data_IF_341628066942
#
_entry.id   IF_341628066942
#
_cell.length_a   1.000
_cell.length_b   1.000
_cell.length_c   1.000
_cell.angle_alpha   90.00
_cell.angle_beta   90.00
_cell.angle_gamma   90.00
#
_symmetry.space_group_name_H-M   'P 1'
#
loop_
_entity.id
_entity.type
_entity.pdbx_description
1 polymer ?
#
# COMPACT_ATOMS: atom_id res chain seq x y z
N UNK A 1 17.61 -10.09 1.93
CA UNK A 1 18.73 -10.74 3.24
C UNK A 1 19.17 -12.12 3.34
N UNK A 2 17.86 -12.92 3.78
CA UNK A 2 18.80 -14.58 3.53
C UNK A 2 18.56 -14.45 2.19
N UNK A 3 18.11 -14.61 1.71
CA UNK A 3 18.67 -15.10 0.14
C UNK A 3 19.89 -14.43 -0.53
N UNK A 4 20.95 -13.33 0.33
CA UNK A 4 22.16 -13.19 -0.31
C UNK A 4 23.10 -13.11 0.38
N UNK A 5 22.63 -13.91 1.92
CA UNK A 5 23.31 -14.02 2.82
C UNK A 5 25.12 -15.35 2.23
N UNK A 6 25.43 -15.00 2.38
CA UNK A 6 27.17 -16.08 2.34
C UNK A 6 27.52 -15.88 0.72
N UNK A 7 26.65 -14.97 0.50
CA UNK A 7 26.86 -14.72 -1.51
C UNK A 7 27.68 -13.51 -1.89
N UNK A 8 28.33 -13.78 -3.22
CA UNK A 8 29.18 -12.60 -3.53
C UNK A 8 28.10 -11.14 -3.72
N UNK A 9 26.66 -11.34 -3.67
CA UNK A 9 26.12 -10.41 -3.68
C UNK A 9 25.35 -9.69 -2.44
N UNK A 10 25.77 -10.39 -1.37
CA UNK A 10 25.76 -9.94 0.15
C UNK A 10 25.71 -8.24 0.41
N UNK A 11 27.53 -8.02 0.56
CA UNK A 11 27.96 -6.77 0.39
C UNK A 11 26.67 -5.82 -0.35
N UNK A 12 27.16 -5.85 -1.56
CA UNK A 12 25.96 -4.77 -2.50
C UNK A 12 24.62 -4.70 -2.36
N UNK A 13 24.52 -5.86 -1.74
CA UNK A 13 22.55 -5.85 -1.02
C UNK A 13 22.57 -5.08 -0.02
N UNK A 14 23.24 -4.93 1.25
CA UNK A 14 23.10 -3.90 2.42
C UNK A 14 23.69 -2.89 2.23
N UNK A 15 24.69 -2.69 1.39
CA UNK A 15 24.44 -1.07 0.47
C UNK A 15 23.41 -0.43 0.00
N UNK A 16 22.87 -1.21 -1.08
CA UNK A 16 21.76 -0.85 -1.68
C UNK A 16 20.54 -0.48 -0.42
N UNK A 17 20.26 -1.74 -0.05
CA UNK A 17 19.17 -1.82 0.84
C UNK A 17 19.07 -0.01 1.90
N UNK A 18 20.70 -0.40 2.36
CA UNK A 18 20.86 1.05 3.18
C UNK A 18 20.24 2.68 2.58
N UNK A 19 21.14 2.34 1.45
CA UNK A 19 20.22 3.38 0.68
C UNK A 19 18.96 3.45 -0.01
N UNK A 20 18.14 2.66 -0.20
CA UNK A 20 16.88 2.88 -0.70
C UNK A 20 15.98 3.06 0.59
N UNK A 21 16.59 2.19 1.69
CA UNK A 21 15.75 2.39 3.40
C UNK A 21 15.97 4.14 3.51
N UNK A 22 17.10 4.72 2.88
CA UNK A 22 16.90 6.74 3.25
C UNK A 22 16.18 7.56 2.43
N UNK A 23 15.51 6.74 1.02
CA UNK A 23 14.70 7.43 0.49
C UNK A 23 13.02 7.56 0.69
N UNK A 24 12.74 8.60 0.28
CA UNK A 24 11.05 8.90 0.46
C UNK A 24 10.76 7.52 -0.40
N UNK A 25 9.46 7.12 0.33
CA UNK A 25 8.80 6.16 -0.69
C UNK A 25 7.81 6.93 -1.77
N UNK A 26 7.17 7.91 -1.57
CA UNK A 26 6.58 8.39 -2.66
C UNK A 26 7.40 9.03 -3.52
N UNK A 27 8.55 9.75 -3.57
CA UNK A 27 9.97 9.79 -4.42
C UNK A 27 9.66 8.34 -5.39
N UNK A 28 10.20 7.21 -4.77
CA UNK A 28 10.67 6.44 -5.00
C UNK A 28 10.09 5.97 -6.26
N UNK A 29 8.57 6.27 -6.24
CA UNK A 29 7.55 5.83 -7.20
C UNK A 29 7.04 7.01 -8.49
N UNK A 30 8.03 8.01 -8.40
CA UNK A 30 7.94 9.08 -9.32
C UNK A 30 8.53 8.35 -10.42
N UNK A 31 8.38 8.75 -11.70
CA UNK A 31 8.47 9.05 -13.08
C UNK A 31 9.90 9.48 -13.27
N UNK A 32 10.15 10.41 -12.35
CA UNK A 32 11.76 10.90 -12.65
C UNK A 32 12.94 10.50 -11.89
N UNK A 33 12.66 9.50 -10.97
CA UNK A 33 13.31 9.53 -9.94
C UNK A 33 14.30 7.78 -10.70
N UNK A 34 15.86 7.89 -10.84
CA UNK A 34 16.48 6.81 -11.37
C UNK A 34 15.77 5.50 -10.67
N UNK A 35 15.81 4.45 -11.74
CA UNK A 35 15.19 3.01 -11.38
C UNK A 35 16.15 2.09 -11.03
N UNK A 36 17.01 2.57 -10.05
CA UNK A 36 18.13 1.64 -9.56
C UNK A 36 17.73 -0.01 -9.01
N UNK A 37 18.77 -0.77 -9.28
CA UNK A 37 18.21 -2.27 -9.02
C UNK A 37 19.49 -3.27 -8.81
N UNK A 38 19.81 -4.27 -8.79
CA UNK A 38 20.82 -5.26 -8.45
C UNK A 38 19.88 -6.73 -8.62
N UNK A 39 20.89 -7.19 -9.99
CA UNK A 39 20.52 -9.21 -9.98
C UNK A 39 21.13 -9.49 -8.13
N UNK A 40 20.26 -10.48 -7.83
CA UNK A 40 20.95 -11.13 -6.58
C UNK A 40 21.23 -12.87 -6.79
N UNK A 41 21.73 -13.36 -7.93
CA UNK A 41 22.01 -14.69 -8.19
C UNK A 41 20.76 -15.82 -8.16
N UNK A 42 19.75 -15.08 -8.20
CA UNK A 42 18.43 -16.14 -7.83
C UNK A 42 17.62 -15.61 -9.39
N UNK A 43 16.83 -16.87 -9.39
CA UNK A 43 15.96 -17.56 -10.98
C UNK A 43 15.37 -17.56 -10.15
N UNK A 44 13.76 -17.22 -10.89
CA UNK A 44 12.50 -17.65 -10.94
C UNK A 44 12.36 -18.50 -12.06
N UNK A 45 11.28 -19.44 -11.78
CA UNK A 45 11.00 -20.10 -12.98
C UNK A 45 9.70 -19.75 -13.82
N UNK A 46 9.46 -19.85 -14.98
CA UNK A 46 8.12 -19.14 -15.58
C UNK A 46 7.41 -19.77 -15.49
N UNK A 47 6.06 -20.12 -15.01
CA UNK A 47 5.36 -21.26 -15.10
C UNK A 47 4.52 -21.87 -16.21
N UNK A 48 4.21 -20.65 -17.41
CA UNK A 48 4.12 -20.96 -18.76
C UNK A 48 5.50 -21.59 -19.63
N UNK A 49 6.33 -20.96 -19.92
CA UNK A 49 7.74 -21.14 -19.94
C UNK A 49 8.31 -21.93 -19.94
N UNK A 50 8.98 -22.24 -18.95
CA UNK A 50 9.41 -23.37 -17.73
C UNK A 50 11.05 -22.28 -17.91
N UNK A 51 10.96 -21.21 -18.19
CA UNK A 51 12.66 -20.85 -18.56
C UNK A 51 12.81 -20.08 -17.28
N UNK A 52 14.41 -19.93 -16.89
CA UNK A 52 14.67 -19.61 -15.93
C UNK A 52 14.27 -17.54 -15.71
N UNK A 53 14.37 -16.82 -15.19
CA UNK A 53 14.04 -15.80 -15.26
C UNK A 53 15.12 -14.97 -14.11
N UNK A 54 15.97 -14.26 -14.04
CA UNK A 54 16.82 -13.37 -13.11
C UNK A 54 15.63 -12.37 -12.19
N UNK A 55 16.30 -12.88 -10.64
CA UNK A 55 15.26 -12.13 -9.75
C UNK A 55 16.17 -10.68 -9.61
N UNK A 56 15.96 -9.80 -9.79
CA UNK A 56 16.41 -8.50 -9.37
C UNK A 56 15.69 -7.75 -8.41
N UNK A 57 16.16 -7.12 -7.77
CA UNK A 57 15.72 -6.33 -6.62
C UNK A 57 15.40 -4.93 -7.14
N UNK A 58 14.71 -3.89 -6.96
CA UNK A 58 14.64 -2.57 -6.85
C UNK A 58 14.26 -1.28 -6.39
N UNK A 59 14.80 -0.35 -6.14
CA UNK A 59 14.23 1.20 -5.20
C UNK A 59 12.60 1.26 -6.08
N UNK A 60 12.40 1.05 -6.90
CA UNK A 60 10.68 1.32 -7.42
C UNK A 60 9.81 0.63 -7.03
N UNK A 61 10.06 -1.03 -6.32
CA UNK A 61 9.28 -1.49 -5.89
C UNK A 61 8.54 -1.16 -4.53
N UNK A 62 7.24 -1.37 -4.52
CA UNK A 62 6.91 -0.70 -3.16
C UNK A 62 6.63 -2.46 -2.55
N UNK A 63 7.11 -2.72 -1.14
CA UNK A 63 6.91 -3.88 -0.87
C UNK A 63 5.46 -4.19 -0.65
N UNK A 64 4.69 -2.97 -0.01
CA UNK A 64 3.17 -3.32 0.66
C UNK A 64 1.80 -2.93 -0.32
N UNK A 65 2.92 -3.15 -2.02
CA UNK A 65 2.02 -2.80 -2.97
C UNK A 65 1.65 -4.51 -3.88
N UNK A 66 0.80 -5.45 -3.69
CA UNK A 66 0.55 -6.56 -4.57
C UNK A 66 1.34 -7.10 -3.56
N UNK A 67 2.03 -8.27 -3.87
CA UNK A 67 3.04 -9.19 -3.10
C UNK A 67 4.46 -8.87 -2.94
N UNK A 68 4.54 -7.54 -3.05
CA UNK A 68 5.55 -6.79 -2.52
C UNK A 68 6.80 -7.28 -4.12
N UNK A 69 6.47 -7.93 -4.69
CA UNK A 69 7.27 -8.64 -6.01
C UNK A 69 6.27 -7.83 -7.28
N UNK A 70 6.96 -8.38 -8.66
CA UNK A 70 6.61 -7.61 -9.70
C UNK A 70 7.00 -8.45 -11.17
N UNK A 71 6.16 -8.76 -12.05
CA UNK A 71 7.23 -9.25 -13.00
C UNK A 71 6.78 -8.49 -14.00
N UNK A 72 8.48 -8.41 -14.77
CA UNK A 72 8.63 -7.63 -15.27
C UNK A 72 8.37 -7.56 -17.05
N UNK A 73 7.73 -6.88 -17.58
CA UNK A 73 7.51 -7.03 -18.91
C UNK A 73 8.21 -6.42 -19.96
N UNK A 74 9.15 -5.88 -20.35
CA UNK A 74 10.16 -5.12 -21.14
C UNK A 74 9.51 -4.61 -22.17
N UNK A 75 9.37 -5.38 -22.95
CA UNK A 75 8.58 -4.97 -24.43
C UNK A 75 7.21 -3.97 -23.97
N UNK A 76 6.67 -4.42 -23.04
CA UNK A 76 5.29 -3.69 -23.12
C UNK A 76 4.91 -2.98 -21.91
N UNK A 77 5.55 -2.59 -20.74
CA UNK A 77 5.23 -1.90 -19.68
C UNK A 77 6.98 -1.06 -20.06
N UNK A 78 6.85 0.18 -19.85
CA UNK A 78 8.05 1.38 -20.28
C UNK A 78 8.77 1.51 -19.16
N UNK A 79 8.32 1.55 -17.81
CA UNK A 79 9.22 1.61 -16.80
C UNK A 79 10.29 0.24 -16.41
N UNK A 80 9.51 -1.13 -16.68
CA UNK A 80 10.60 -2.38 -17.02
C UNK A 80 11.51 -2.30 -18.23
N UNK A 81 11.10 -1.73 -19.67
CA UNK A 81 12.07 -1.53 -20.81
C UNK A 81 13.11 -0.62 -20.29
N UNK A 82 13.28 0.43 -19.50
CA UNK A 82 14.20 1.84 -19.23
C UNK A 82 14.73 0.44 -18.51
N UNK A 83 14.57 -0.34 -17.34
CA UNK A 83 15.36 -0.91 -16.37
C UNK A 83 16.41 -2.15 -17.49
N UNK A 84 15.44 -2.56 -18.23
CA UNK A 84 15.79 -3.95 -19.17
C UNK A 84 16.97 -3.36 -19.83
N UNK A 85 16.96 -1.74 -20.56
CA UNK A 85 17.86 -1.32 -21.41
C UNK A 85 18.89 -0.46 -20.88
N UNK A 86 19.10 -0.65 -18.98
CA UNK A 86 20.09 -0.10 -18.44
C UNK A 86 21.06 -1.33 -17.86
N UNK A 87 20.32 -2.67 -17.04
CA UNK A 87 21.16 -3.51 -16.87
C UNK A 87 21.05 -4.77 -17.98
N UNK A 88 20.97 -4.23 -19.27
CA UNK A 88 21.39 -5.13 -20.52
C UNK A 88 20.20 -6.72 -20.21
N UNK A 89 19.04 -6.80 -19.66
CA UNK A 89 18.02 -7.67 -19.52
C UNK A 89 17.16 -7.70 -21.31
N UNK A 90 17.36 -9.10 -21.13
CA UNK A 90 16.43 -9.61 -22.85
C UNK A 90 14.92 -8.80 -22.50
N UNK A 91 14.85 -8.45 -23.94
CA UNK A 91 13.77 -7.74 -24.32
C UNK A 91 13.36 -8.45 -25.12
N UNK A 92 11.66 -9.10 -24.85
CA UNK A 92 11.16 -10.23 -25.96
C UNK A 92 9.09 -9.63 -26.15
N UNK A 93 9.41 -9.27 -27.76
CA UNK A 93 8.43 -9.32 -27.81
C UNK A 93 7.34 -10.32 -27.61
N UNK A 94 6.04 -10.07 -27.25
CA UNK A 94 4.45 -10.92 -27.17
C UNK A 94 3.54 -10.17 -27.22
N UNK A 95 3.32 -9.29 -27.76
CA UNK A 95 2.40 -8.43 -28.57
C UNK A 95 2.70 -7.40 -29.59
N UNK A 96 2.01 -7.90 -30.81
CA UNK A 96 2.07 -7.02 -31.78
C UNK A 96 1.53 -6.13 -32.36
N UNK A 97 1.63 -4.96 -32.31
CA UNK A 97 0.59 -4.03 -33.63
C UNK A 97 0.00 -4.28 -34.27
N UNK A 98 -1.39 -3.96 -34.30
CA UNK A 98 -1.55 -4.69 -36.49
C UNK A 98 -1.26 -3.86 -37.45
N UNK A 99 -0.18 -2.62 -36.88
CA UNK A 99 -0.36 -1.68 -38.02
C UNK A 99 0.99 -2.07 -38.65
N UNK A 100 2.23 -2.35 -37.86
CA UNK A 100 3.43 -2.37 -38.21
C UNK A 100 3.72 -3.64 -37.57
N UNK A 101 5.23 -4.01 -37.89
CA UNK A 101 6.02 -5.35 -36.98
C UNK A 101 6.98 -4.89 -36.11
N UNK A 102 6.77 -5.09 -34.73
CA UNK A 102 7.56 -4.59 -33.77
C UNK A 102 8.83 -5.63 -33.68
N UNK A 103 9.41 -4.76 -33.75
CA UNK A 103 11.22 -5.21 -33.48
C UNK A 103 11.98 -4.83 -31.95
N UNK A 104 12.30 -6.20 -31.37
CA UNK A 104 12.95 -5.73 -29.97
C UNK A 104 14.31 -5.16 -30.22
N UNK A 105 15.01 -5.15 -31.07
CA UNK A 105 16.49 -4.70 -31.50
C UNK A 105 16.17 -3.18 -31.73
N UNK A 106 15.18 -2.35 -32.92
CA UNK A 106 15.18 -1.46 -32.89
C UNK A 106 13.52 -0.75 -31.78
N UNK A 107 13.46 -1.26 -30.97
CA UNK A 107 12.37 -0.63 -30.05
C UNK A 107 13.64 0.38 -29.13
N UNK A 108 12.81 1.65 -29.33
CA UNK A 108 13.00 3.12 -28.66
C UNK A 108 12.17 3.27 -27.13
N UNK A 109 11.26 2.67 -26.96
CA UNK A 109 10.26 2.43 -26.36
C UNK A 109 9.21 1.59 -26.57
N UNK A 110 8.91 1.13 -24.42
CA UNK A 110 8.01 -0.23 -24.63
C UNK A 110 6.62 0.18 -25.90
N UNK A 111 6.17 -1.05 -26.16
CA UNK A 111 4.48 -0.83 -27.01
C UNK A 111 3.66 -1.29 -25.72
N UNK A 112 3.01 -0.39 -25.16
CA UNK A 112 1.76 -0.52 -24.16
C UNK A 112 0.13 -0.52 -24.67
N UNK A 113 0.15 -0.60 -26.23
CA UNK A 113 -1.16 -0.44 -26.98
C UNK A 113 -1.61 -2.23 -27.21
N UNK A 114 -2.77 -2.08 -27.20
CA UNK A 114 -3.92 -3.51 -27.72
C UNK A 114 -3.16 -4.18 -29.00
N UNK A 115 -3.04 -5.20 -29.56
CA UNK A 115 -2.35 -5.97 -30.16
C UNK A 115 -2.47 -7.55 -30.55
N UNK A 116 -1.98 -8.14 -30.91
CA UNK A 116 -2.26 -9.81 -31.34
C UNK A 116 -0.71 -10.56 -29.98
N UNK A 117 -1.19 -11.50 -29.94
CA UNK A 117 -0.07 -12.25 -29.20
C UNK A 117 0.64 -12.69 -30.29
N UNK A 118 2.54 -12.58 -30.00
CA UNK A 118 3.07 -13.52 -31.07
C UNK A 118 4.26 -13.99 -29.50
N UNK A 119 4.96 -14.96 -30.29
CA UNK A 119 5.89 -16.23 -29.02
C UNK A 119 5.05 -16.32 -27.56
N UNK A 120 4.21 -16.57 -27.76
CA UNK A 120 3.10 -17.24 -26.47
C UNK A 120 2.38 -18.57 -26.38
N UNK A 121 2.96 -19.24 -27.17
CA UNK A 121 2.64 -20.72 -27.71
C UNK A 121 1.25 -20.67 -28.04
N UNK A 122 0.57 -21.15 -27.35
CA UNK A 122 -0.86 -21.58 -27.86
C UNK A 122 -2.01 -20.62 -27.69
N UNK A 123 -1.08 -19.52 -27.28
CA UNK A 123 -2.10 -18.09 -27.12
C UNK A 123 -1.91 -17.12 -28.37
N UNK A 124 -0.92 -17.60 -29.40
CA UNK A 124 -0.35 -16.61 -30.67
C UNK A 124 -1.50 -16.68 -31.12
N UNK A 125 -1.48 -15.69 -31.89
CA UNK A 125 -3.05 -14.83 -32.58
C UNK A 125 -4.15 -14.59 -31.74
N UNK A 126 -4.25 -14.70 -30.97
CA UNK A 126 -4.93 -14.07 -29.91
C UNK A 126 -5.24 -12.62 -29.82
N UNK A 127 -6.23 -12.05 -29.59
CA UNK A 127 -6.03 -10.44 -28.87
C UNK A 127 -6.02 -10.26 -27.67
N UNK A 128 -5.19 -9.45 -27.68
CA UNK A 128 -4.22 -9.06 -26.02
C UNK A 128 -5.45 -9.08 -24.48
N UNK A 129 -5.94 -8.41 -24.99
CA UNK A 129 -7.68 -8.67 -24.11
C UNK A 129 -8.00 -9.27 -23.60
N UNK A 130 -8.48 -10.24 -24.74
CA UNK A 130 -9.21 -11.40 -24.58
C UNK A 130 -8.31 -12.86 -24.06
N UNK A 131 -6.91 -12.79 -24.31
CA UNK A 131 -6.28 -13.30 -24.21
C UNK A 131 -5.52 -13.32 -22.41
N UNK A 132 -5.96 -12.15 -21.69
CA UNK A 132 -5.85 -12.13 -20.40
C UNK A 132 -6.32 -13.06 -19.34
N UNK A 133 -7.67 -13.76 -19.66
CA UNK A 133 -8.79 -14.55 -19.50
C UNK A 133 -8.48 -16.21 -19.69
N UNK A 134 -8.10 -16.15 -20.77
CA UNK A 134 -7.42 -17.46 -21.70
C UNK A 134 -6.18 -17.68 -20.51
N UNK A 135 -5.35 -17.27 -20.53
CA UNK A 135 -4.07 -16.89 -19.80
C UNK A 135 -4.49 -17.79 -18.24
N UNK A 136 -5.12 -16.50 -17.44
CA UNK A 136 -5.32 -16.79 -15.85
C UNK A 136 -6.24 -17.98 -15.71
N UNK A 137 -7.19 -18.46 -16.92
CA UNK A 137 -7.71 -20.26 -16.88
C UNK A 137 -6.90 -21.27 -16.86
N UNK A 138 -5.50 -20.88 -17.79
CA UNK A 138 -4.87 -22.03 -17.63
C UNK A 138 -3.84 -22.18 -16.22
N UNK A 139 -3.31 -20.83 -15.87
CA UNK A 139 -2.22 -21.05 -14.59
C UNK A 139 -3.39 -20.99 -13.43
N UNK A 140 -5.07 -21.32 -13.20
CA UNK A 140 -5.69 -21.55 -12.62
C UNK A 140 -5.27 -23.29 -12.72
N UNK A 141 -5.79 -23.87 -13.75
CA UNK A 141 -5.86 -25.19 -13.85
C UNK A 141 -4.54 -26.07 -13.57
N UNK A 142 -3.75 -25.41 -14.13
CA UNK A 142 -2.21 -25.66 -13.47
C UNK A 142 -1.79 -25.56 -11.82
N UNK A 143 -2.65 -24.72 -11.19
CA UNK A 143 -2.30 -24.63 -9.75
C UNK A 143 -0.90 -23.43 -9.81
N UNK A 144 -0.70 -22.63 -10.69
CA UNK A 144 0.61 -21.42 -10.48
C UNK A 144 -0.43 -20.12 -10.53
N UNK A 145 -1.72 -20.09 -10.51
CA UNK A 145 -2.19 -18.32 -10.75
C UNK A 145 -3.66 -18.37 -10.21
N UNK A 146 -4.16 -17.34 -10.42
CA UNK A 146 -5.79 -17.25 -10.02
C UNK A 146 -6.20 -15.92 -10.07
N UNK A 147 -7.22 -15.42 -10.58
CA UNK A 147 -7.61 -14.32 -11.02
C UNK A 147 -7.71 -13.31 -9.34
N UNK A 148 -6.91 -12.30 -9.36
CA UNK A 148 -7.57 -11.29 -7.96
C UNK A 148 -7.82 -9.96 -9.00
N UNK A 149 -8.78 -9.22 -8.03
CA UNK A 149 -8.79 -7.77 -7.44
C UNK A 149 -7.86 -7.02 -7.29
N UNK A 150 -7.16 -6.32 -7.17
CA UNK A 150 -6.67 -5.13 -6.81
C UNK A 150 -6.81 -3.43 -6.67
N UNK A 151 -6.52 -2.89 -5.84
CA UNK A 151 -7.20 -1.60 -5.33
C UNK A 151 -5.51 -0.50 -5.45
N UNK A 152 -5.38 0.09 -5.95
CA UNK A 152 -4.24 1.69 -5.67
C UNK A 152 -4.39 2.03 -4.11
N UNK A 153 -5.90 1.89 -3.86
CA UNK A 153 -6.32 2.61 -2.40
C UNK A 153 -5.64 1.46 -1.66
N UNK A 154 -5.20 2.20 -0.32
CA UNK A 154 -4.40 1.69 0.94
C UNK A 154 -5.60 2.37 1.99
N UNK A 155 -5.38 1.43 2.94
CA UNK A 155 -6.10 1.58 4.53
C UNK A 155 -5.76 2.59 4.59
N UNK A 156 -6.40 3.36 5.41
CA UNK A 156 -6.56 4.75 6.45
C UNK A 156 -5.72 4.25 7.50
N UNK A 157 -4.51 5.16 7.38
CA UNK A 157 -3.45 5.46 8.62
C UNK A 157 -4.20 6.49 9.49
N UNK A 158 -4.79 6.23 10.01
CA UNK A 158 -5.38 7.12 11.52
C UNK A 158 -4.73 7.34 12.66
N UNK A 159 -4.00 6.81 13.07
CA UNK A 159 -3.18 6.99 14.56
C UNK A 159 -1.87 8.47 14.04
N UNK A 160 -1.82 9.34 15.46
CA UNK A 160 -0.91 10.23 15.07
C UNK A 160 -0.38 10.44 16.46
N UNK A 161 1.13 10.05 16.47
CA UNK A 161 1.88 10.81 18.05
C UNK A 161 1.69 12.39 18.03
N UNK A 162 0.71 12.81 17.84
CA UNK A 162 0.28 14.07 18.25
C UNK A 162 -0.60 14.35 20.01
N UNK A 163 -0.50 15.27 20.49
CA UNK A 163 -1.23 15.71 21.42
C UNK A 163 -2.60 15.90 21.19
N UNK A 164 -2.47 16.76 20.33
CA UNK A 164 -3.79 17.49 19.91
C UNK A 164 -4.88 17.11 18.96
N UNK A 165 -5.36 16.16 19.26
CA UNK A 165 -6.27 14.76 18.63
C UNK A 165 -7.48 14.51 19.64
N UNK A 166 -8.06 13.50 18.77
CA UNK A 166 -9.19 12.90 19.65
C UNK A 166 -8.51 11.76 19.83
N UNK A 167 -8.47 10.84 21.19
CA UNK A 167 -7.68 10.03 21.72
C UNK A 167 -8.80 8.73 21.12
N UNK A 168 -7.28 7.43 20.92
CA UNK A 168 -7.89 6.38 20.27
C UNK A 168 -8.70 5.53 21.77
N UNK A 169 -9.54 4.67 22.04
CA UNK A 169 -10.26 4.15 22.72
C UNK A 169 -9.49 3.05 22.93
N UNK A 170 -8.17 2.47 22.86
CA UNK A 170 -7.84 1.53 23.11
C UNK A 170 -6.82 1.25 23.79
N UNK A 171 -6.91 0.03 24.83
CA UNK A 171 -6.28 -0.31 26.08
C UNK A 171 -5.37 -1.67 25.82
N UNK A 172 -4.19 -1.48 25.73
CA UNK A 172 -3.03 -2.66 25.96
C UNK A 172 -2.93 -3.29 27.05
N UNK A 173 -3.59 -4.17 27.30
CA UNK A 173 -2.68 -5.32 28.69
C UNK A 173 -2.37 -6.70 28.30
N UNK A 174 -0.83 -6.74 29.53
CA UNK A 174 -0.47 -7.83 28.83
C UNK A 174 -1.04 -9.26 29.16
N UNK A 175 -1.85 -9.22 29.70
CA UNK A 175 -3.13 -10.97 29.85
C UNK A 175 -3.96 -11.21 29.10
N UNK A 176 -4.55 -9.58 28.56
CA UNK A 176 -5.85 -9.72 27.78
C UNK A 176 -5.18 -9.32 26.08
N UNK A 177 -4.34 -9.03 26.05
CA UNK A 177 -3.76 -7.99 24.66
C UNK A 177 -4.46 -6.76 24.71
N UNK A 178 -5.18 -6.30 23.19
CA UNK A 178 -5.77 -5.10 22.77
C UNK A 178 -7.24 -5.16 23.01
N UNK A 179 -7.70 -4.44 24.03
CA UNK A 179 -8.95 -4.25 24.27
C UNK A 179 -9.49 -2.84 24.56
N UNK A 180 -11.18 -2.87 24.29
CA UNK A 180 -11.50 -1.51 23.91
C UNK A 180 -11.87 -1.18 25.10
N UNK A 181 -12.11 0.55 25.68
CA UNK A 181 -12.41 1.03 26.26
C UNK A 181 -14.03 0.83 26.39
N UNK A 182 -14.80 1.23 27.75
CA UNK A 182 -16.12 0.76 27.59
C UNK A 182 -17.01 1.93 27.08
N UNK A 183 -18.16 1.24 26.38
CA UNK A 183 -18.82 2.84 26.05
C UNK A 183 -19.12 3.99 27.17
N UNK A 184 -19.75 3.53 28.30
CA UNK A 184 -20.11 4.45 29.42
C UNK A 184 -19.07 4.74 30.37
N UNK A 185 -17.37 4.64 29.46
CA UNK A 185 -16.40 5.23 29.94
C UNK A 185 -15.96 6.71 29.15
N UNK A 186 -16.58 6.46 27.81
CA UNK A 186 -16.59 7.27 26.83
C UNK A 186 -17.14 8.85 27.39
N UNK A 187 -16.42 10.30 27.02
CA UNK A 187 -15.07 10.51 26.06
C UNK A 187 -13.80 10.35 27.27
N UNK A 188 -12.87 9.39 26.25
CA UNK A 188 -11.61 9.79 27.12
C UNK A 188 -11.35 11.28 26.62
N UNK A 189 -11.15 12.49 27.34
CA UNK A 189 -10.90 13.55 27.65
C UNK A 189 -9.08 13.67 27.62
N UNK A 190 -8.49 14.51 26.91
CA UNK A 190 -7.30 15.07 26.86
C UNK A 190 -6.74 15.27 28.12
N UNK A 191 -5.27 14.85 28.62
CA UNK A 191 -4.96 15.04 29.85
C UNK A 191 -4.74 16.05 29.48
N UNK A 192 -4.70 17.27 31.05
CA UNK A 192 -3.86 18.79 30.84
C UNK A 192 -2.49 18.89 31.29
N UNK A 193 -2.01 17.17 32.13
CA UNK A 193 -0.65 17.12 32.86
C UNK A 193 0.28 16.67 32.14
N UNK A 194 0.71 17.04 30.40
CA UNK A 194 1.42 16.89 29.69
C UNK A 194 2.70 17.75 29.46
N UNK A 195 3.91 16.96 29.07
CA UNK A 195 5.19 17.25 28.85
C UNK A 195 5.50 17.75 27.47
N UNK A 196 5.21 19.14 26.77
CA UNK A 196 5.99 19.60 25.10
C UNK A 196 7.48 19.62 25.08
N UNK A 197 8.14 18.74 24.61
CA UNK A 197 9.58 18.32 24.86
C UNK A 197 9.82 18.62 23.67
N UNK A 198 8.92 18.58 22.64
CA UNK A 198 9.37 18.99 21.03
C UNK A 198 9.67 17.79 20.11
N UNK A 199 10.14 16.73 20.95
CA UNK A 199 10.40 14.94 20.84
C UNK A 199 8.99 14.27 21.01
N UNK A 200 8.60 13.10 20.49
CA UNK A 200 7.73 11.90 20.83
C UNK A 200 6.72 12.44 21.36
N UNK A 201 5.70 11.46 21.61
CA UNK A 201 4.38 12.06 21.77
C UNK A 201 4.27 12.52 23.71
N UNK A 202 3.38 13.46 23.44
CA UNK A 202 3.06 14.37 24.51
C UNK A 202 2.39 13.42 25.66
N UNK A 203 1.25 12.76 25.19
CA UNK A 203 0.87 11.84 25.68
C UNK A 203 1.32 10.63 26.67
N UNK A 204 2.22 10.48 25.95
CA UNK A 204 3.07 9.15 27.22
C UNK A 204 4.25 9.71 28.27
N UNK A 205 3.57 11.30 28.58
CA UNK A 205 4.45 11.75 29.35
C UNK A 205 3.19 11.60 30.89
N UNK A 206 2.17 11.80 30.16
CA UNK A 206 0.86 11.99 31.48
C UNK A 206 0.79 10.46 32.26
N UNK A 207 0.91 10.34 33.20
CA UNK A 207 0.63 9.03 33.68
C UNK A 207 -0.58 9.10 34.40
N UNK A 208 -1.58 9.88 34.47
CA UNK A 208 -2.65 9.33 35.04
C UNK A 208 -3.90 9.29 34.10
N UNK A 209 -3.19 9.72 32.91
CA UNK A 209 -4.12 9.15 31.44
C UNK A 209 -3.45 7.61 31.04
N UNK A 210 -2.18 7.32 30.71
CA UNK A 210 -1.54 6.44 30.49
C UNK A 210 -2.66 5.59 31.41
N UNK A 211 -2.19 5.04 32.72
CA UNK A 211 -2.28 4.59 33.29
C UNK A 211 -3.87 4.27 33.77
N UNK A 212 -4.05 2.88 33.47
CA UNK A 212 -5.50 2.35 33.59
C UNK A 212 -6.21 0.87 34.62
N UNK A 213 -6.80 0.56 34.72
CA UNK A 213 -7.09 -1.09 34.69
C UNK A 213 -7.69 -1.57 33.36
N UNK A 214 -7.68 -2.45 32.99
CA UNK A 214 -7.94 -3.37 31.74
C UNK A 214 -9.77 -3.67 32.54
N UNK A 215 -10.57 -3.33 31.37
CA UNK A 215 -12.09 -3.46 31.85
C UNK A 215 -11.97 -5.35 31.61
N UNK A 216 -11.44 -5.72 31.21
CA UNK A 216 -11.78 -7.29 31.12
C UNK A 216 -11.34 -8.24 32.24
N UNK A 217 -10.00 -7.66 33.07
CA UNK A 217 -9.60 -8.64 34.05
C UNK A 217 -9.05 -7.84 34.77
N UNK A 218 -9.07 -6.34 35.36
CA UNK A 218 -9.04 -5.60 36.13
C UNK A 218 -7.40 -5.47 36.43
N UNK A 219 -7.15 -5.95 35.94
CA UNK A 219 -5.41 -5.78 35.99
C UNK A 219 -4.59 -4.89 35.48
N UNK A 220 -3.62 -4.04 35.86
CA UNK A 220 -2.95 -3.28 35.19
C UNK A 220 -3.18 -2.86 33.50
N UNK A 221 -3.53 -1.85 33.09
CA UNK A 221 -3.28 -1.92 31.48
C UNK A 221 -3.20 -0.17 31.06
N UNK A 222 -2.65 -0.24 30.07
CA UNK A 222 -2.09 0.81 29.03
C UNK A 222 -2.69 1.55 28.35
N UNK A 223 -3.27 3.03 28.14
CA UNK A 223 -4.20 3.45 27.37
C UNK A 223 -3.42 3.70 26.02
N UNK A 224 -3.77 3.80 24.85
CA UNK A 224 -2.98 3.88 23.55
C UNK A 224 -3.09 5.87 23.46
N UNK A 225 -2.12 6.06 23.03
CA UNK A 225 -1.88 6.63 23.38
C UNK A 225 -1.58 8.13 22.69
N UNK A 226 -1.53 7.55 21.22
CA UNK A 226 -1.87 8.29 19.75
C UNK A 226 -2.83 8.28 19.40
N UNK A 227 -3.52 9.79 19.26
CA UNK A 227 -4.84 10.44 18.66
C UNK A 227 -5.06 9.96 17.57
N UNK A 228 -6.43 10.17 16.96
CA UNK A 228 -6.72 9.80 15.79
C UNK A 228 -6.60 11.41 14.38
N UNK A 229 -6.10 10.74 13.24
CA UNK A 229 -6.05 11.89 12.38
C UNK A 229 -7.01 12.82 12.28
N UNK A 230 -7.30 13.86 11.55
CA UNK A 230 -8.12 15.25 11.81
C UNK A 230 -9.27 15.01 10.95
N UNK A 231 -8.88 14.18 10.01
CA UNK A 231 -9.67 13.64 8.70
C UNK A 231 -10.64 12.90 9.16
N UNK A 232 -10.51 12.09 10.41
CA UNK A 232 -12.20 10.75 11.27
C UNK A 232 -13.06 12.25 11.55
N UNK A 233 -12.42 13.51 12.37
CA UNK A 233 -13.61 14.18 12.87
C UNK A 233 -13.98 15.01 11.28
N UNK A 234 -13.69 15.58 10.02
CA UNK A 234 -14.39 15.71 9.32
C UNK A 234 -15.14 15.21 8.50
N UNK A 235 -14.83 13.61 8.64
CA UNK A 235 -15.46 12.68 7.56
C UNK A 235 -16.71 12.14 7.96
N UNK A 236 -17.25 13.16 9.28
CA UNK A 236 -18.93 12.91 9.48
C UNK A 236 -19.76 14.29 10.19
N UNK A 237 -18.55 15.40 10.31
CA UNK A 237 -19.37 16.45 11.20
C UNK A 237 -21.10 16.75 9.89
N UNK A 238 -20.74 16.78 9.25
CA UNK A 238 -21.86 17.25 8.25
C UNK A 238 -23.16 16.41 8.58
N UNK A 239 -23.53 15.26 9.30
CA UNK A 239 -24.12 14.53 10.27
C UNK A 239 -24.36 15.42 11.25
N UNK A 240 -23.51 15.63 11.84
CA UNK A 240 -23.74 15.92 13.35
C UNK A 240 -24.33 17.85 13.40
N UNK A 241 -24.16 18.23 12.20
CA UNK A 241 -24.51 19.51 11.92
C UNK A 241 -26.47 19.06 11.75
N UNK A 242 -26.61 18.11 11.42
CA UNK A 242 -28.21 17.57 11.69
C UNK A 242 -28.46 17.36 12.29
N UNK A 243 -28.11 17.05 14.06
CA UNK A 243 -28.42 17.07 15.41
C UNK A 243 -27.39 17.12 16.23
N UNK A 244 -26.97 18.56 16.82
CA UNK A 244 -25.26 19.02 17.24
C UNK A 244 -25.84 19.00 18.75
N UNK A 245 -27.11 18.61 19.25
CA UNK A 245 -27.28 18.96 20.74
C UNK A 245 -28.18 17.23 20.94
N UNK A 246 -27.43 16.71 20.27
CA UNK A 246 -28.30 15.05 21.18
C UNK A 246 -26.87 14.26 21.80
N UNK A 247 -26.77 13.96 23.08
CA UNK A 247 -25.97 13.48 23.70
C UNK A 247 -25.15 12.20 23.87
N UNK A 248 -25.87 11.21 23.37
CA UNK A 248 -26.49 9.87 23.25
C UNK A 248 -26.13 9.20 22.42
N UNK A 249 -25.76 10.07 21.18
CA UNK A 249 -25.34 9.43 19.88
C UNK A 249 -25.20 10.44 19.09
N UNK A 250 -24.28 9.68 18.08
CA UNK A 250 -23.27 10.76 17.17
C UNK A 250 -24.45 11.62 16.53
N UNK A 251 -25.55 11.42 15.83
CA UNK A 251 -26.69 11.98 15.65
C UNK A 251 -28.02 11.09 15.35
N UNK A 252 -29.15 11.44 15.27
CA UNK A 252 -30.28 10.67 15.20
C UNK A 252 -30.64 9.49 13.80
N UNK A 253 -30.94 8.79 13.34
CA UNK A 253 -31.32 8.62 12.24
C UNK A 253 -31.94 9.14 11.47
N UNK A 254 -33.18 9.69 11.59
CA UNK A 254 -34.49 9.99 11.30
C UNK A 254 -34.05 11.40 11.14
N UNK A 255 -33.22 12.38 11.47
CA UNK A 255 -33.16 13.46 11.63
C UNK A 255 -32.09 13.78 10.07
N UNK A 256 -30.84 12.88 10.53
CA UNK A 256 -30.13 12.98 8.99
C UNK A 256 -30.87 12.05 7.53
N UNK A 257 -31.65 11.28 7.50
CA UNK A 257 -32.62 10.70 6.68
C UNK A 257 -32.81 12.10 5.99
N UNK A 258 -33.99 13.21 6.76
CA UNK A 258 -34.43 14.26 6.34
C UNK A 258 -33.64 15.74 5.68
N UNK A 259 -32.14 15.43 6.29
CA UNK A 259 -31.29 16.66 5.93
C UNK A 259 -30.14 16.06 5.19
N UNK A 260 -29.73 15.15 5.32
CA UNK A 260 -28.37 14.24 5.37
C UNK A 260 -27.90 14.04 4.01
N UNK A 261 -28.43 14.18 2.61
CA UNK A 261 -28.27 14.37 1.60
C UNK A 261 -27.99 15.77 0.67
N UNK A 262 -26.51 16.25 1.28
CA UNK A 262 -25.89 17.67 0.94
C UNK A 262 -26.24 17.76 -0.33
N UNK A 263 -27.08 18.78 -0.57
CA UNK A 263 -27.63 19.15 -2.18
C UNK A 263 -26.92 20.05 -2.76
N UNK A 264 -25.40 20.98 -1.85
CA UNK A 264 -24.84 21.46 -2.73
C UNK A 264 -23.67 21.12 -1.65
N UNK A 265 -22.45 20.74 -1.92
CA UNK A 265 -20.96 20.95 -1.37
C UNK A 265 -20.11 21.97 -2.12
N UNK A 266 -19.51 22.82 -1.63
CA UNK A 266 -18.45 24.20 -1.82
C UNK A 266 -17.31 23.73 -1.45
N UNK A 267 -16.39 23.31 -1.59
CA UNK A 267 -14.95 23.27 -1.65
C UNK A 267 -13.82 23.29 -2.48
N UNK A 268 -12.44 23.60 -2.03
CA UNK A 268 -11.71 23.69 -2.86
C UNK A 268 -10.81 22.34 -3.44
N UNK A 269 -10.49 22.03 -4.52
CA UNK A 269 -10.08 20.96 -5.21
C UNK A 269 -8.66 20.31 -3.77
N UNK A 270 -7.98 21.25 -3.18
CA UNK A 270 -7.15 20.43 -2.53
C UNK A 270 -7.52 19.45 -1.62
N UNK A 271 -9.16 19.02 -1.49
CA UNK A 271 -9.82 18.11 -0.94
C UNK A 271 -10.35 17.10 -1.78
N UNK A 272 -10.31 16.71 -2.89
CA UNK A 272 -10.23 15.80 -3.83
C UNK A 272 -9.79 14.70 -3.91
#
# INVERSE_FOLDING_TARGET
REWVKGTEYEKDFEIFYTDVMKQNKFERTDVEVDKKGMFIGKYAINPMTKEKVPIYIGNFIIYEYGAGAVMAVPAHDQRDFEFAKEYNITIRVVIQPPDYELNEDKMTRAYMADGILVNSEEFDGMDNRTAINAITKKLEKIGMGKATVNYKLRDWLISRQRYWGCPIPIIYCDDCGVVHVPYENLPLELPKDVKFTGKGNPLETSESFINCQCPKCGKPGRRETDTMDTFVDSSWYFFRFCDPHVKDLPYRKEIVDYWGNVDQYIGGIEHA
#
